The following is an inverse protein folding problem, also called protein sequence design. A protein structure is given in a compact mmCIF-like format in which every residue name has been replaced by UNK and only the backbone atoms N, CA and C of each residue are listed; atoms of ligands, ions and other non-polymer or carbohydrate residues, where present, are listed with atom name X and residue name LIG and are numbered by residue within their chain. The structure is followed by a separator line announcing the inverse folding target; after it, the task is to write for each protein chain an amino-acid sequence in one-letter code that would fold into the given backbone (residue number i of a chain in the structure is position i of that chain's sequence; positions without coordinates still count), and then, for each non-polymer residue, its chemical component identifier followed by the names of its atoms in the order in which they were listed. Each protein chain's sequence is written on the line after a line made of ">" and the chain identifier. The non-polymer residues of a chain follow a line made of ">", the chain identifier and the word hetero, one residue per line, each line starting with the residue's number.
data_IF_532167200398
#
_entry.id   IF_532167200398
#
_cell.length_a   1.000
_cell.length_b   1.000
_cell.length_c   1.000
_cell.angle_alpha   90.00
_cell.angle_beta   90.00
_cell.angle_gamma   90.00
#
_symmetry.space_group_name_H-M   'P 1'
#
loop_
_entity.id
_entity.type
_entity.pdbx_description
1 polymer ?
#
# COMPACT_ATOMS: atom_id res chain seq x y z
N UNK A 1 17.48 -0.07 18.80
CA UNK A 1 16.92 -0.54 17.54
C UNK A 1 16.15 0.66 17.35
N UNK A 2 16.55 0.66 15.94
CA UNK A 2 15.26 1.99 15.29
C UNK A 2 13.99 1.49 15.26
N UNK A 3 12.89 2.39 15.21
CA UNK A 3 11.66 2.17 15.53
C UNK A 3 10.95 2.22 14.36
N UNK A 4 10.19 1.08 13.91
CA UNK A 4 9.37 0.45 12.77
C UNK A 4 8.30 1.05 12.65
N UNK A 5 7.62 1.69 11.35
CA UNK A 5 6.12 1.32 11.14
C UNK A 5 5.80 0.38 10.20
N UNK A 6 5.06 -0.80 10.56
CA UNK A 6 4.33 -1.71 10.04
C UNK A 6 3.22 -1.67 9.80
N UNK A 7 2.43 -1.38 8.50
CA UNK A 7 1.36 -1.30 8.91
C UNK A 7 0.60 -2.47 8.44
N UNK A 8 -0.31 -3.05 9.07
CA UNK A 8 -1.23 -4.10 9.00
C UNK A 8 -2.33 -3.65 8.00
N UNK A 9 -2.90 -4.48 6.78
CA UNK A 9 -3.82 -3.89 6.04
C UNK A 9 -4.81 -5.45 5.85
N UNK A 10 -5.96 -5.36 5.75
CA UNK A 10 -7.01 -6.12 4.90
C UNK A 10 -6.66 -6.56 3.87
N UNK A 11 -6.50 -7.86 3.00
CA UNK A 11 -6.63 -8.01 1.66
C UNK A 11 -7.37 -9.04 1.09
N UNK A 12 -8.70 -8.52 0.30
CA UNK A 12 -9.42 -9.70 0.15
C UNK A 12 -8.79 -10.55 -0.73
N UNK A 13 -7.73 -10.15 -1.77
CA UNK A 13 -6.82 -10.96 -2.78
C UNK A 13 -5.37 -10.68 -2.53
N UNK A 14 -4.89 -11.88 -1.67
CA UNK A 14 -3.54 -10.85 -1.52
C UNK A 14 -2.57 -11.32 -2.22
N UNK A 15 -2.60 -11.89 -3.43
CA UNK A 15 -2.29 -12.07 -4.45
C UNK A 15 -2.02 -10.55 -5.34
N UNK A 16 -3.35 -10.39 -5.76
CA UNK A 16 -3.80 -8.76 -6.39
C UNK A 16 -3.08 -7.53 -5.67
N UNK A 17 -3.20 -7.84 -3.92
CA UNK A 17 -2.54 -6.21 -3.34
C UNK A 17 -1.15 -6.56 -3.47
N UNK A 18 -0.56 -7.62 -3.25
CA UNK A 18 0.43 -7.80 -2.99
C UNK A 18 1.17 -7.40 -4.32
N UNK A 19 0.74 -7.55 -5.88
CA UNK A 19 1.73 -7.02 -6.86
C UNK A 19 1.29 -5.74 -6.84
N UNK A 20 0.09 -5.36 -6.32
CA UNK A 20 -0.47 -3.37 -6.08
C UNK A 20 1.27 -3.01 -5.67
N UNK A 21 1.27 -3.52 -4.63
CA UNK A 21 2.46 -2.80 -3.81
C UNK A 21 3.22 -2.95 -3.71
N UNK A 22 3.92 -3.96 -4.26
CA UNK A 22 5.59 -3.67 -5.23
C UNK A 22 5.16 -3.30 -6.31
N UNK A 23 4.20 -2.86 -7.24
CA UNK A 23 4.21 -1.77 -8.36
C UNK A 23 4.39 -0.28 -7.67
N UNK A 24 3.93 -0.11 -6.16
CA UNK A 24 4.23 1.49 -5.43
C UNK A 24 5.97 1.22 -4.40
N UNK A 25 6.66 0.09 -4.88
CA UNK A 25 8.11 0.44 -4.20
C UNK A 25 8.12 -0.73 -3.76
N UNK A 26 7.20 -1.43 -2.99
CA UNK A 26 7.58 -2.20 -1.73
C UNK A 26 8.55 -3.59 -2.51
N UNK A 27 8.93 -3.99 -1.56
CA UNK A 27 10.00 -4.99 -1.65
C UNK A 27 9.84 -6.42 -0.77
N UNK A 28 8.92 -7.32 -1.23
CA UNK A 28 8.45 -8.67 -0.29
C UNK A 28 9.71 -9.39 0.53
N UNK A 29 9.13 -9.63 1.65
CA UNK A 29 10.21 -9.70 2.37
C UNK A 29 9.83 -11.46 2.61
N UNK A 30 10.29 -12.74 2.03
CA UNK A 30 9.86 -13.83 2.06
C UNK A 30 9.64 -14.58 3.36
N UNK A 31 10.81 -14.05 4.70
CA UNK A 31 10.58 -14.68 5.81
C UNK A 31 9.69 -14.54 6.74
N UNK A 32 8.85 -13.64 6.30
CA UNK A 32 7.52 -13.30 7.04
C UNK A 32 6.58 -12.93 6.14
N UNK A 33 6.71 -14.47 4.73
CA UNK A 33 5.59 -13.94 3.83
C UNK A 33 5.11 -15.35 3.71
N UNK A 34 3.51 -15.34 3.44
CA UNK A 34 3.29 -16.97 3.21
C UNK A 34 1.46 -16.90 2.51
N UNK A 35 1.15 -18.53 2.65
CA UNK A 35 -0.52 -18.25 2.15
C UNK A 35 -1.14 -17.03 2.94
N UNK A 36 -1.05 -17.03 4.10
CA UNK A 36 -2.65 -15.57 4.25
C UNK A 36 -1.58 -14.54 4.71
N UNK A 37 -0.08 -14.11 4.64
CA UNK A 37 0.01 -12.98 4.52
C UNK A 37 1.38 -12.20 3.53
N UNK A 38 1.90 -11.10 3.20
CA UNK A 38 2.66 -10.81 2.64
C UNK A 38 3.33 -9.67 3.25
N UNK A 39 4.46 -9.57 3.75
CA UNK A 39 5.34 -8.54 4.07
C UNK A 39 6.28 -7.54 3.20
N UNK A 40 5.81 -6.76 2.93
CA UNK A 40 6.74 -5.53 2.38
C UNK A 40 7.13 -4.91 3.04
N UNK A 41 8.24 -4.31 2.35
CA UNK A 41 9.23 -2.86 2.89
C UNK A 41 9.58 -2.35 2.03
N UNK A 42 8.86 -1.11 2.09
CA UNK A 42 9.85 0.22 1.65
C UNK A 42 10.95 1.02 1.91
N UNK A 43 11.04 0.67 3.47
CA UNK A 43 12.75 0.98 3.64
C UNK A 43 13.07 0.32 4.60
N UNK A 44 14.29 -0.11 5.36
CA UNK A 44 14.65 -0.52 6.89
C UNK A 44 12.99 -0.80 8.03
N UNK A 45 12.72 0.46 7.67
CA UNK A 45 12.19 0.89 8.67
C UNK A 45 10.47 1.12 8.73
N UNK A 46 10.04 1.42 7.41
CA UNK A 46 8.52 1.19 6.82
C UNK A 46 8.57 0.03 5.80
N UNK A 47 7.20 -0.26 6.50
CA UNK A 47 6.18 -1.90 5.49
C UNK A 47 5.11 -1.40 5.91
N UNK A 48 4.52 -2.63 4.91
CA UNK A 48 3.05 -3.10 5.06
C UNK A 48 3.11 -4.53 5.58
N UNK A 49 2.31 -5.08 5.83
CA UNK A 49 1.92 -6.64 5.78
C UNK A 49 -0.22 -6.43 5.79
N UNK A 50 0.31 -7.26 4.32
CA UNK A 50 -0.72 -7.87 3.87
C UNK A 50 -1.49 -9.10 4.66
N UNK A 51 -2.52 -9.01 5.44
CA UNK A 51 -2.99 -10.10 5.65
C UNK A 51 -4.33 -10.76 4.90
N UNK A 52 -4.67 -11.60 4.82
CA UNK A 52 -5.84 -12.48 4.62
C UNK A 52 -7.10 -12.00 5.35
N UNK A 53 -8.42 -12.12 5.05
CA UNK A 53 -9.42 -11.74 6.02
C UNK A 53 -9.50 -12.33 7.40
N UNK A 54 -9.38 -13.59 7.26
CA UNK A 54 -9.53 -14.53 8.25
C UNK A 54 -8.24 -13.99 8.81
N UNK A 55 -6.96 -14.03 8.60
CA UNK A 55 -5.89 -13.71 9.25
C UNK A 55 -6.20 -12.57 9.95
N UNK A 56 -6.22 -11.59 9.66
CA UNK A 56 -6.32 -10.06 10.19
C UNK A 56 -7.48 -10.32 11.40
N UNK A 57 -8.54 -10.97 11.13
CA UNK A 57 -9.58 -11.10 12.03
C UNK A 57 -9.22 -11.99 13.60
N UNK A 58 -7.46 -12.39 13.23
CA UNK A 58 -6.80 -12.95 14.48
C UNK A 58 -6.60 -11.71 15.02
N UNK A 59 -6.34 -11.02 15.35
CA UNK A 59 -5.88 -9.55 15.54
C UNK A 59 -7.18 -8.33 16.02
N UNK A 60 -8.19 -8.25 15.51
CA UNK A 60 -9.25 -7.54 15.62
C UNK A 60 -10.34 -8.46 15.78
N UNK A 61 -11.00 -7.68 16.73
CA UNK A 61 -12.86 -8.48 16.59
C UNK A 61 -13.87 -7.34 15.85
N UNK A 62 -13.00 -5.88 15.47
CA UNK A 62 -13.55 -5.21 14.84
C UNK A 62 -14.00 -5.67 13.46
N UNK A 63 -15.01 -5.10 12.65
CA UNK A 63 -15.10 -6.07 11.29
C UNK A 63 -14.21 -5.26 10.77
N UNK A 64 -13.74 -6.10 9.81
CA UNK A 64 -13.08 -5.01 8.21
C UNK A 64 -13.92 -4.27 7.32
N UNK A 65 -13.77 -2.82 7.19
CA UNK A 65 -14.00 -2.40 6.39
C UNK A 65 -14.15 -2.24 5.22
N UNK A 66 -14.84 -2.00 4.39
CA UNK A 66 -14.96 -1.50 2.86
C UNK A 66 -14.10 -0.68 2.32
N UNK A 67 -12.56 -0.33 2.15
CA UNK A 67 -12.21 0.67 1.61
C UNK A 67 -12.36 1.35 0.32
N UNK A 68 -13.06 0.76 -0.59
CA UNK A 68 -13.48 1.12 -1.77
C UNK A 68 -14.87 1.93 -1.50
N UNK A 69 -15.41 1.59 -0.65
CA UNK A 69 -16.51 2.69 0.39
C UNK A 69 -16.22 3.21 0.79
N UNK A 70 -15.56 3.30 2.39
CA UNK A 70 -15.23 3.97 3.43
C UNK A 70 -13.74 4.43 3.28
N UNK A 71 -13.51 5.70 3.98
CA UNK A 71 -12.00 5.77 4.52
C UNK A 71 -11.47 5.42 5.77
N UNK A 72 -10.71 5.35 6.14
CA UNK A 72 -10.35 4.95 7.77
C UNK A 72 -8.88 5.97 7.58
N UNK A 73 -8.16 5.49 6.22
CA UNK A 73 -6.58 6.44 6.46
C UNK A 73 -6.21 6.57 4.72
N UNK A 74 -5.50 7.32 4.79
CA UNK A 74 -4.58 7.53 3.58
C UNK A 74 -3.01 7.50 3.87
N UNK A 75 -2.42 6.93 2.94
CA UNK A 75 -1.09 6.61 2.91
C UNK A 75 -0.64 7.40 1.94
N UNK A 76 0.75 8.55 2.21
CA UNK A 76 1.20 8.64 1.20
C UNK A 76 2.59 8.08 1.46
N UNK A 77 3.00 7.90 0.30
CA UNK A 77 4.31 7.73 -0.39
C UNK A 77 4.72 9.05 -1.02
N UNK A 78 6.11 9.05 -0.19
CA UNK A 78 7.16 10.39 -1.28
C UNK A 78 8.12 10.12 -2.54
N UNK A 79 8.62 10.50 -3.20
CA UNK A 79 9.17 9.91 -4.27
C UNK A 79 10.03 11.10 -4.78
N UNK A 80 11.15 10.83 -5.54
CA UNK A 80 12.37 12.14 -5.68
C UNK A 80 12.12 13.33 -6.21
N UNK A 81 10.80 13.25 -7.19
CA UNK A 81 10.46 13.68 -8.10
C UNK A 81 9.13 13.95 -9.11
N UNK A 82 8.77 14.61 -10.13
CA UNK A 82 7.30 14.72 -10.17
C UNK A 82 7.54 13.76 -11.05
N UNK A 83 8.74 13.13 -12.08
CA UNK A 83 8.79 12.07 -13.05
C UNK A 83 8.14 10.91 -12.36
N UNK A 84 9.18 10.51 -11.56
CA UNK A 84 8.73 9.40 -9.92
C UNK A 84 7.74 8.88 -9.77
N UNK A 85 6.82 10.35 -9.18
CA UNK A 85 5.62 10.10 -9.02
C UNK A 85 4.79 9.64 -9.79
N UNK A 86 4.66 10.55 -11.37
CA UNK A 86 4.41 9.77 -12.12
C UNK A 86 4.46 8.61 -13.28
N UNK A 87 5.57 8.13 -12.88
CA UNK A 87 5.99 6.71 -12.91
C UNK A 87 5.66 5.50 -12.26
N UNK A 88 5.24 5.92 -11.10
CA UNK A 88 5.06 4.95 -9.56
C UNK A 88 3.59 5.11 -10.08
N UNK A 89 2.86 6.04 -10.18
CA UNK A 89 1.25 5.41 -10.62
C UNK A 89 1.02 4.62 -11.69
N UNK A 90 1.78 4.73 -13.03
CA UNK A 90 1.87 4.34 -14.32
C UNK A 90 1.92 2.62 -13.49
N UNK A 91 3.06 2.39 -12.78
CA UNK A 91 3.29 0.68 -12.61
C UNK A 91 2.14 0.50 -11.97
N UNK A 92 1.42 1.44 -11.17
CA UNK A 92 0.33 0.72 -9.83
C UNK A 92 -0.82 0.97 -10.62
N UNK A 93 -1.58 1.19 -11.90
CA UNK A 93 -2.19 1.59 -13.11
C UNK A 93 -2.11 0.01 -13.45
N UNK A 94 -0.96 -0.43 -13.96
CA UNK A 94 -1.04 -1.88 -14.73
C UNK A 94 -1.17 -3.19 -13.30
N UNK A 95 -0.78 -2.54 -12.35
CA UNK A 95 -1.39 -3.87 -11.47
C UNK A 95 -2.57 -4.08 -10.44
N UNK A 96 -3.56 -2.76 -11.51
CA UNK A 96 -5.23 -2.80 -10.91
C UNK A 96 -5.15 -1.53 -9.79
N UNK A 97 -4.78 -0.48 -9.97
CA UNK A 97 -4.94 0.70 -9.00
C UNK A 97 -5.80 1.61 -10.36
N UNK A 98 -6.67 2.45 -9.41
CA UNK A 98 -6.83 3.45 -10.20
C UNK A 98 -6.49 4.68 -9.82
N UNK A 99 -6.18 5.45 -10.97
CA UNK A 99 -5.45 6.60 -11.08
C UNK A 99 -6.48 7.27 -10.53
N UNK A 100 -5.59 8.38 -9.93
CA UNK A 100 -6.41 9.81 -9.67
C UNK A 100 -7.80 9.84 -9.33
N UNK A 101 -8.13 9.07 -8.45
CA UNK A 101 -9.69 9.24 -7.95
C UNK A 101 -10.25 10.74 -7.72
N UNK A 102 -9.12 11.55 -7.05
CA UNK A 102 -9.21 13.17 -7.27
C UNK A 102 -7.96 13.32 -7.68
N UNK A 103 -8.76 14.48 -8.40
CA UNK A 103 -7.78 15.40 -9.51
C UNK A 103 -6.14 15.44 -8.64
N UNK A 104 -5.06 15.40 -10.07
CA UNK A 104 -3.68 15.31 -9.39
C UNK A 104 -4.05 17.17 -8.65
N UNK A 105 -2.76 17.32 -7.95
CA UNK A 105 -2.58 18.23 -7.02
C UNK A 105 -1.35 18.96 -7.29
N UNK A 106 -1.12 20.11 -7.89
CA UNK A 106 0.30 20.60 -8.09
C UNK A 106 0.50 21.93 -7.26
N UNK A 107 0.83 22.12 -6.12
CA UNK A 107 1.20 23.23 -5.32
C UNK A 107 2.14 23.82 -5.21
N UNK A 108 2.86 23.31 -6.76
CA UNK A 108 4.61 24.45 -6.48
C UNK A 108 5.51 23.53 -5.75
N UNK A 109 5.17 23.62 -4.25
CA UNK A 109 6.64 23.04 -3.66
C UNK A 109 5.98 21.59 -3.35
N UNK A 110 5.21 21.19 -3.83
CA UNK A 110 4.44 19.78 -3.43
C UNK A 110 3.31 19.74 -4.62
N UNK A 111 3.80 18.09 -5.63
CA UNK A 111 3.12 17.34 -6.28
C UNK A 111 2.13 16.25 -5.72
N UNK A 112 1.09 15.90 -5.77
CA UNK A 112 0.01 14.98 -5.16
C UNK A 112 -0.34 14.15 -6.79
N UNK A 113 -0.22 12.98 -6.55
CA UNK A 113 -1.34 12.57 -7.13
C UNK A 113 -1.75 11.11 -6.64
N UNK A 114 -3.60 10.51 -7.10
CA UNK A 114 -3.74 9.53 -5.47
C UNK A 114 -3.88 8.44 -7.00
N UNK A 115 -4.31 7.26 -5.81
CA UNK A 115 -4.16 5.73 -6.90
C UNK A 115 -5.16 4.97 -5.53
#
# INVERSE_FOLDING_TARGET
>A
MSKMILVNLPARDLAASTAFYVALGGTVNPQFSGETSTSLMFTDAIGVMLLTHDHYREFTKRPIGDARRDSQAMFALTAVDRDAVDATLARAVVAGGRADPNPAQDLGFMYNRHI
#
